data_IF_892935898210
#
_entry.id   IF_892935898210
#
_cell.length_a   1.000
_cell.length_b   1.000
_cell.length_c   1.000
_cell.angle_alpha   90.00
_cell.angle_beta   90.00
_cell.angle_gamma   90.00
#
_symmetry.space_group_name_H-M   'P 1'
#
loop_
_entity.id
_entity.type
_entity.pdbx_description
1 polymer ?
#
# COMPACT_ATOMS: atom_id res chain seq x y z
N UNK A 1 31.77 -16.63 -14.67
CA UNK A 1 30.64 -16.44 -14.32
C UNK A 1 30.60 -14.88 -13.44
N UNK A 2 29.50 -14.17 -14.10
CA UNK A 2 29.28 -12.78 -13.38
C UNK A 2 28.86 -13.22 -12.46
N UNK A 3 29.15 -13.24 -11.29
CA UNK A 3 27.96 -13.27 -10.73
C UNK A 3 27.31 -11.77 -9.68
N UNK A 4 26.17 -11.75 -10.65
CA UNK A 4 25.45 -10.84 -9.87
C UNK A 4 25.65 -10.05 -8.62
N UNK A 5 25.85 -8.91 -8.37
CA UNK A 5 25.52 -8.74 -6.86
C UNK A 5 24.54 -8.23 -6.18
N UNK A 6 24.20 -8.68 -5.00
CA UNK A 6 23.17 -8.37 -4.36
C UNK A 6 23.47 -6.93 -3.82
N UNK A 7 22.29 -6.25 -3.81
CA UNK A 7 21.69 -5.11 -3.56
C UNK A 7 21.32 -4.92 -2.16
N UNK A 8 22.10 -5.28 -1.36
CA UNK A 8 21.80 -4.98 0.08
C UNK A 8 21.22 -4.20 0.82
N UNK A 9 20.22 -4.16 1.47
CA UNK A 9 19.44 -3.29 1.70
C UNK A 9 18.06 -2.37 0.92
N UNK A 10 18.41 -2.57 -0.18
CA UNK A 10 17.13 -2.28 -1.38
C UNK A 10 16.13 -3.43 -1.16
N UNK A 11 14.63 -2.36 -1.04
CA UNK A 11 13.91 -3.32 -1.00
C UNK A 11 12.75 -3.06 -1.88
N UNK A 12 12.85 -1.97 -2.88
CA UNK A 12 12.13 -1.65 -3.99
C UNK A 12 12.38 -2.32 -5.38
N UNK A 13 11.68 -3.47 -5.61
CA UNK A 13 11.45 -4.85 -6.40
C UNK A 13 11.89 -3.97 -7.90
N UNK A 14 11.74 -2.74 -8.33
CA UNK A 14 11.65 -2.35 -9.91
C UNK A 14 13.19 -2.00 -9.54
N UNK A 15 14.00 -1.35 -8.45
CA UNK A 15 15.39 -1.08 -8.74
C UNK A 15 16.02 -2.26 -8.39
N UNK A 16 15.72 -3.29 -8.02
CA UNK A 16 16.42 -4.50 -7.82
C UNK A 16 16.60 -5.23 -9.22
N UNK A 17 15.50 -5.17 -10.40
CA UNK A 17 15.15 -5.80 -11.55
C UNK A 17 16.10 -4.90 -12.34
N UNK A 18 15.60 -3.84 -12.62
CA UNK A 18 16.20 -2.55 -13.25
C UNK A 18 17.66 -2.78 -13.11
N UNK A 19 18.37 -2.72 -11.69
CA UNK A 19 19.82 -3.07 -11.57
C UNK A 19 20.47 -3.81 -12.11
N UNK A 20 19.96 -4.79 -12.67
CA UNK A 20 20.03 -6.22 -12.83
C UNK A 20 20.99 -7.27 -11.84
N UNK A 21 20.63 -6.69 -10.37
CA UNK A 21 21.45 -7.51 -9.79
C UNK A 21 20.94 -9.08 -9.10
N UNK A 22 21.72 -9.95 -8.31
CA UNK A 22 20.71 -11.03 -8.09
C UNK A 22 19.77 -11.05 -7.20
N UNK A 23 18.54 -12.07 -7.55
CA UNK A 23 17.45 -11.61 -7.13
C UNK A 23 16.79 -12.82 -7.44
N UNK A 24 16.24 -13.55 -5.81
CA UNK A 24 15.94 -14.67 -5.54
C UNK A 24 14.30 -14.63 -5.56
N UNK A 25 13.81 -15.62 -6.88
CA UNK A 25 12.72 -15.24 -7.50
C UNK A 25 11.58 -15.46 -6.65
N UNK A 26 10.82 -15.16 -6.10
CA UNK A 26 9.77 -15.37 -5.07
C UNK A 26 8.43 -14.93 -5.71
N UNK A 27 8.27 -14.51 -7.28
CA UNK A 27 7.14 -13.81 -7.89
C UNK A 27 6.10 -14.90 -7.79
N UNK A 28 6.01 -16.45 -7.64
CA UNK A 28 5.15 -17.23 -7.78
C UNK A 28 4.22 -16.80 -5.84
N UNK A 29 4.65 -16.15 -5.25
CA UNK A 29 3.64 -15.13 -4.04
C UNK A 29 2.70 -14.78 -4.01
N UNK A 30 2.75 -13.76 -5.88
CA UNK A 30 1.20 -13.69 -6.33
C UNK A 30 0.61 -13.98 -6.44
N UNK A 31 0.80 -15.39 -7.12
CA UNK A 31 -0.44 -16.49 -7.18
C UNK A 31 -0.60 -16.89 -5.94
N UNK A 32 0.27 -17.09 -4.98
CA UNK A 32 -0.44 -17.65 -3.50
C UNK A 32 -1.40 -16.35 -2.97
N UNK A 33 -1.07 -14.91 -3.30
CA UNK A 33 -2.20 -13.71 -3.32
C UNK A 33 -3.09 -14.32 -3.51
N UNK A 34 -3.63 -14.25 -4.75
CA UNK A 34 -4.29 -14.15 -5.51
C UNK A 34 -5.54 -15.50 -5.57
N UNK A 35 -4.89 -16.91 -5.01
CA UNK A 35 -5.57 -18.21 -4.92
C UNK A 35 -6.22 -18.44 -4.00
N UNK A 36 -5.31 -17.48 -2.54
CA UNK A 36 -6.06 -17.13 -1.50
C UNK A 36 -7.41 -17.00 -0.81
N UNK A 37 -8.42 -17.70 -0.16
CA UNK A 37 -9.34 -17.39 0.05
C UNK A 37 -9.74 -16.70 1.00
N UNK A 38 -8.96 -15.51 1.45
CA UNK A 38 -8.56 -14.49 2.70
C UNK A 38 -8.76 -13.24 1.70
N UNK A 39 -9.49 -12.46 1.57
CA UNK A 39 -9.73 -11.23 1.70
C UNK A 39 -8.30 -10.28 2.34
N UNK A 40 -8.00 -10.63 3.79
CA UNK A 40 -7.18 -9.72 4.04
C UNK A 40 -5.83 -10.92 4.29
N UNK A 41 -5.06 -10.80 4.14
CA UNK A 41 -4.19 -11.23 4.64
C UNK A 41 -2.74 -10.70 5.40
N UNK A 42 -2.37 -11.11 6.81
CA UNK A 42 -1.41 -10.71 7.36
C UNK A 42 0.05 -11.37 7.54
N UNK A 43 0.85 -11.24 6.69
CA UNK A 43 2.09 -11.39 6.96
C UNK A 43 3.00 -11.07 8.10
N UNK A 44 2.40 -12.02 9.05
CA UNK A 44 3.59 -12.33 10.14
C UNK A 44 4.62 -13.19 10.14
N UNK A 45 6.11 -12.86 10.17
CA UNK A 45 7.34 -13.65 10.57
C UNK A 45 8.78 -12.56 10.24
N UNK A 46 9.80 -13.17 10.57
CA UNK A 46 10.48 -12.77 11.17
C UNK A 46 12.03 -11.48 10.56
N UNK A 47 12.59 -11.14 11.07
CA UNK A 47 13.18 -9.69 10.09
C UNK A 47 13.81 -10.36 8.85
N UNK A 48 14.06 -9.34 7.94
CA UNK A 48 15.20 -9.52 6.96
C UNK A 48 14.44 -10.79 5.74
N UNK A 49 13.82 -11.17 6.41
CA UNK A 49 12.82 -12.27 5.28
C UNK A 49 12.51 -11.62 3.67
N UNK A 50 12.62 -10.29 3.38
CA UNK A 50 11.86 -9.40 1.95
C UNK A 50 10.46 -9.11 1.84
N UNK A 51 10.13 -9.12 3.13
CA UNK A 51 8.71 -8.24 2.95
C UNK A 51 8.22 -7.61 2.31
N UNK A 52 9.38 -6.32 2.73
CA UNK A 52 8.75 -5.19 1.98
C UNK A 52 9.43 -5.05 0.44
N UNK A 53 10.08 -5.96 -0.12
CA UNK A 53 10.32 -6.35 -1.48
C UNK A 53 9.08 -7.47 -1.89
N UNK A 54 8.87 -7.79 -1.25
CA UNK A 54 7.51 -8.85 -1.89
C UNK A 54 6.16 -8.19 -1.74
N UNK A 55 6.18 -7.13 -0.77
CA UNK A 55 5.02 -6.30 -1.28
C UNK A 55 4.99 -5.11 -2.26
N UNK A 56 6.43 -4.61 -2.25
CA UNK A 56 6.78 -3.66 -3.62
C UNK A 56 6.35 -4.82 -4.83
N UNK A 57 6.96 -6.30 -4.95
CA UNK A 57 6.46 -7.06 -5.96
C UNK A 57 5.03 -7.08 -6.18
N UNK A 58 4.21 -7.09 -5.04
CA UNK A 58 2.70 -7.05 -5.23
C UNK A 58 2.21 -5.77 -5.69
N UNK A 59 2.93 -4.63 -5.55
CA UNK A 59 2.68 -3.29 -6.10
C UNK A 59 2.67 -3.20 -7.46
N UNK A 60 4.60 -3.47 -7.78
CA UNK A 60 4.60 -3.63 -9.63
C UNK A 60 3.69 -4.42 -10.14
N UNK A 61 3.03 -5.44 -9.89
CA UNK A 61 2.56 -6.38 -10.44
C UNK A 61 0.89 -6.18 -10.48
N UNK A 62 0.07 -5.98 -9.91
CA UNK A 62 -1.16 -5.06 -9.74
C UNK A 62 -1.30 -3.81 -10.16
N UNK A 63 -0.46 -3.03 -9.80
CA UNK A 63 -0.77 -1.84 -10.03
C UNK A 63 -0.80 -1.01 -11.41
N UNK A 64 -2.21 -0.67 -11.97
CA UNK A 64 -2.12 0.00 -13.44
C UNK A 64 -1.39 0.94 -13.51
N UNK A 65 -0.48 0.91 -14.21
CA UNK A 65 0.54 1.82 -14.46
C UNK A 65 0.71 2.70 -16.20
N UNK A 66 0.95 3.06 -15.75
CA UNK A 66 1.51 3.98 -17.50
C UNK A 66 2.63 5.43 -17.30
N UNK A 67 3.68 4.48 -18.02
CA UNK A 67 4.41 3.42 -19.03
C UNK A 67 3.74 2.17 -18.16
N UNK A 68 3.91 1.10 -19.17
CA UNK A 68 3.48 -0.34 -18.46
C UNK A 68 5.19 -0.91 -18.30
N UNK A 69 4.59 -1.47 -17.16
CA UNK A 69 6.09 -2.13 -16.34
C UNK A 69 6.09 -3.60 -15.85
N UNK A 70 5.61 -4.71 -17.10
CA UNK A 70 5.29 -5.81 -17.58
C UNK A 70 6.84 -6.45 -18.00
N UNK A 71 7.65 -5.93 -18.25
CA UNK A 71 9.21 -6.48 -18.52
C UNK A 71 9.68 -6.77 -17.35
N UNK A 72 9.66 -5.85 -15.69
CA UNK A 72 9.83 -6.14 -14.39
C UNK A 72 10.05 -7.43 -14.16
N UNK A 73 8.60 -8.10 -14.90
CA UNK A 73 8.76 -9.59 -14.33
C UNK A 73 8.73 -10.62 -15.80
N UNK A 74 9.83 -10.13 -16.46
CA UNK A 74 10.35 -10.98 -17.50
C UNK A 74 11.15 -12.25 -16.92
N UNK A 75 11.05 -13.44 -17.44
CA UNK A 75 11.94 -14.46 -16.88
C UNK A 75 12.13 -14.85 -15.45
N UNK A 76 10.64 -14.70 -14.99
CA UNK A 76 10.49 -14.63 -13.63
C UNK A 76 9.22 -15.95 -13.60
N UNK A 77 9.11 -16.84 -12.51
CA UNK A 77 8.60 -17.78 -12.11
C UNK A 77 6.92 -17.53 -12.82
N UNK A 78 6.37 -16.17 -12.04
CA UNK A 78 5.03 -15.86 -12.21
C UNK A 78 4.33 -15.34 -13.54
N UNK A 79 5.67 -14.99 -14.63
CA UNK A 79 5.41 -15.32 -15.91
C UNK A 79 4.60 -15.65 -17.10
N UNK A 80 5.07 -17.41 -16.45
CA UNK A 80 4.48 -18.12 -17.21
C UNK A 80 3.34 -19.28 -16.53
N UNK A 81 2.66 -18.32 -15.03
CA UNK A 81 1.34 -18.42 -14.21
C UNK A 81 0.41 -17.79 -15.22
N UNK A 82 -1.03 -18.92 -15.56
CA UNK A 82 -2.07 -18.72 -15.56
C UNK A 82 -2.68 -17.30 -15.37
N UNK A 83 -2.48 -16.47 -13.98
CA UNK A 83 -2.91 -15.56 -13.38
C UNK A 83 -1.96 -14.28 -14.07
N UNK A 84 -1.21 -14.45 -14.85
CA UNK A 84 -0.17 -13.31 -15.16
C UNK A 84 -0.62 -12.06 -16.19
N UNK A 85 -1.48 -12.74 -16.96
CA UNK A 85 -2.25 -11.91 -18.13
C UNK A 85 -3.44 -11.10 -17.55
N UNK A 86 -3.85 -12.43 -16.66
CA UNK A 86 -5.32 -12.24 -16.16
C UNK A 86 -5.28 -10.79 -14.92
N UNK A 87 -4.40 -10.73 -14.44
CA UNK A 87 -4.04 -9.46 -13.55
C UNK A 87 -2.98 -8.70 -13.16
N UNK A 88 -2.02 -8.56 -13.76
CA UNK A 88 -0.92 -8.10 -14.62
C UNK A 88 -1.23 -6.46 -14.99
N UNK A 89 -0.79 -5.45 -13.76
CA UNK A 89 -1.53 -3.94 -14.06
C UNK A 89 -2.88 -3.60 -14.44
N UNK A 90 -3.36 -4.70 -13.77
CA UNK A 90 -4.96 -4.06 -13.51
C UNK A 90 -6.01 -3.26 -12.43
N UNK A 91 -5.24 -3.40 -11.17
CA UNK A 91 -6.07 -2.94 -10.16
C UNK A 91 -5.86 -1.38 -10.01
N UNK A 92 -6.55 -0.79 -9.36
CA UNK A 92 -6.09 0.53 -8.10
C UNK A 92 -5.38 -0.18 -7.15
N UNK A 93 -4.21 0.56 -6.69
CA UNK A 93 -3.31 0.35 -5.42
C UNK A 93 -2.93 1.11 -4.54
N UNK A 94 -3.53 1.08 -3.37
CA UNK A 94 -3.34 1.87 -1.93
C UNK A 94 -1.88 1.42 -1.51
N UNK A 95 -1.14 2.26 -1.61
CA UNK A 95 0.59 1.65 -1.00
C UNK A 95 0.40 2.49 0.35
N UNK A 96 0.63 1.78 1.31
CA UNK A 96 0.79 2.40 2.53
C UNK A 96 2.21 1.62 3.24
N UNK A 97 3.15 2.67 3.96
CA UNK A 97 4.38 2.11 4.71
C UNK A 97 4.10 3.01 6.19
N UNK A 98 4.02 2.71 7.23
CA UNK A 98 4.09 3.15 8.34
C UNK A 98 5.44 3.02 9.07
N UNK A 99 6.78 2.93 8.43
CA UNK A 99 7.81 2.43 9.33
C UNK A 99 9.01 3.60 9.61
N UNK A 100 8.42 4.96 9.47
CA UNK A 100 8.59 5.94 9.87
C UNK A 100 7.82 7.01 10.82
N UNK A 101 6.96 6.04 11.27
CA UNK A 101 5.67 6.38 12.58
C UNK A 101 6.39 5.70 13.66
N UNK A 102 7.29 7.01 14.11
CA UNK A 102 7.90 6.41 15.62
C UNK A 102 7.90 7.50 16.31
N UNK A 103 6.83 8.37 16.78
CA UNK A 103 7.02 9.57 16.77
C UNK A 103 6.42 9.42 18.31
N UNK A 104 7.07 10.44 19.58
CA UNK A 104 6.57 10.54 20.96
C UNK A 104 5.97 10.81 21.03
N UNK A 105 4.56 11.27 20.71
CA UNK A 105 3.39 11.39 20.72
C UNK A 105 1.98 11.51 19.86
N UNK A 106 1.09 11.09 20.59
CA UNK A 106 -0.17 10.38 19.97
C UNK A 106 -0.33 11.77 18.91
N UNK A 107 -0.32 13.43 19.07
CA UNK A 107 -1.04 14.12 17.82
C UNK A 107 0.76 14.35 16.63
N UNK A 108 1.57 13.89 17.12
CA UNK A 108 2.82 14.36 15.62
C UNK A 108 2.60 12.49 15.30
N UNK A 109 2.26 11.74 15.96
CA UNK A 109 2.02 10.19 15.01
C UNK A 109 0.54 10.36 14.33
N UNK A 110 -0.23 11.14 14.21
CA UNK A 110 -1.69 11.19 13.82
C UNK A 110 -0.92 12.49 12.79
N UNK A 111 -0.43 13.38 12.81
CA UNK A 111 0.05 14.26 12.05
C UNK A 111 0.33 13.57 10.87
N UNK A 112 1.73 12.72 11.19
CA UNK A 112 2.43 12.18 10.03
C UNK A 112 2.37 10.93 9.71
N UNK A 113 1.15 10.58 10.21
CA UNK A 113 0.04 9.42 9.58
C UNK A 113 -0.87 10.62 8.47
N UNK A 114 -1.06 11.57 8.61
CA UNK A 114 -2.00 12.31 7.83
C UNK A 114 -1.10 13.07 6.65
N UNK A 115 0.47 13.02 6.38
CA UNK A 115 0.88 12.97 5.75
C UNK A 115 1.25 12.22 4.72
N UNK A 116 1.14 11.04 4.89
CA UNK A 116 1.57 9.94 4.63
C UNK A 116 -0.33 9.71 3.70
N UNK A 117 -0.78 9.88 4.15
CA UNK A 117 -2.13 9.63 3.44
C UNK A 117 -2.14 10.84 2.22
N UNK A 118 -1.78 11.83 2.62
CA UNK A 118 -1.71 13.32 1.74
C UNK A 118 -0.92 12.36 0.68
N UNK A 119 0.27 12.15 0.68
CA UNK A 119 1.04 11.21 -0.68
C UNK A 119 0.56 10.39 -0.99
N UNK A 120 -0.09 9.73 -0.54
CA UNK A 120 -1.63 8.58 -1.20
C UNK A 120 -1.72 9.50 -1.90
N UNK A 121 -3.14 10.52 -1.72
CA UNK A 121 -3.99 11.37 -1.95
C UNK A 121 -3.60 11.40 -3.44
N UNK A 122 -2.25 12.22 -3.18
CA UNK A 122 -1.28 12.86 -4.26
C UNK A 122 -1.53 12.36 -5.90
N UNK A 123 -1.22 11.28 -5.40
CA UNK A 123 -1.05 9.90 -6.27
C UNK A 123 -2.24 9.71 -7.26
N UNK A 124 -3.52 10.11 -6.77
CA UNK A 124 -5.00 10.08 -7.28
C UNK A 124 -5.39 11.08 -7.37
N UNK A 125 -4.74 12.72 -7.37
CA UNK A 125 -5.56 13.49 -7.02
C UNK A 125 -6.27 14.04 -8.92
N UNK A 126 -5.94 13.32 -9.58
CA UNK A 126 -7.05 12.84 -10.90
C UNK A 126 -8.44 12.96 -10.57
N UNK A 127 -8.70 12.03 -9.19
CA UNK A 127 -10.22 11.89 -8.79
C UNK A 127 -10.94 13.44 -8.72
N UNK A 128 -10.27 14.40 -8.21
CA UNK A 128 -11.04 15.96 -8.12
C UNK A 128 -11.09 16.27 -9.31
N UNK A 129 -11.10 15.67 -11.11
CA UNK A 129 -11.42 16.25 -11.93
C UNK A 129 -12.83 15.31 -12.33
N UNK A 130 -12.96 14.40 -12.09
CA UNK A 130 -14.02 13.04 -11.46
C UNK A 130 -15.43 13.80 -11.54
N UNK A 131 -16.31 13.79 -12.42
CA UNK A 131 -17.83 14.49 -12.16
C UNK A 131 -18.11 13.63 -11.44
N UNK A 132 -18.19 12.46 -11.43
CA UNK A 132 -18.76 11.79 -10.30
C UNK A 132 -18.26 11.39 -8.88
N UNK A 133 -17.11 12.21 -8.78
CA UNK A 133 -16.84 12.25 -7.41
C UNK A 133 -17.34 12.65 -6.26
N UNK A 134 -18.02 11.76 -5.41
CA UNK A 134 -19.01 12.72 -4.08
C UNK A 134 -18.60 13.29 -3.55
N UNK A 135 -19.64 14.73 -3.54
CA UNK A 135 -19.01 15.88 -2.77
C UNK A 135 -18.63 15.72 -1.22
N UNK A 136 -18.91 14.64 -0.56
CA UNK A 136 -18.48 14.21 0.54
C UNK A 136 -16.83 13.80 0.33
N UNK A 137 -16.44 12.84 -0.40
CA UNK A 137 -14.95 12.77 -0.67
C UNK A 137 -14.42 13.68 -1.28
N UNK A 138 -14.76 14.84 -2.37
CA UNK A 138 -14.47 16.32 -2.54
C UNK A 138 -14.37 16.77 -1.28
N UNK A 139 -15.00 16.62 -0.63
CA UNK A 139 -14.87 17.92 1.11
C UNK A 139 -13.36 17.22 1.31
N UNK A 140 -13.23 15.91 1.74
CA UNK A 140 -12.98 14.92 2.57
C UNK A 140 -11.18 15.37 1.68
N UNK A 141 -10.42 15.01 0.70
CA UNK A 141 -10.20 15.21 -0.01
C UNK A 141 -8.90 16.14 0.15
N UNK A 142 -10.09 17.58 -0.41
CA UNK A 142 -9.75 19.14 -0.15
C UNK A 142 -8.86 19.48 1.11
N UNK A 143 -9.57 18.91 2.22
CA UNK A 143 -9.04 19.14 3.88
C UNK A 143 -7.42 18.14 3.52
N UNK A 144 -7.29 16.95 3.13
CA UNK A 144 -6.50 16.32 3.50
C UNK A 144 -5.21 16.87 2.54
N UNK A 145 -5.39 17.38 1.54
CA UNK A 145 -4.37 17.79 0.26
C UNK A 145 -3.66 19.04 0.67
N UNK A 146 -4.97 19.88 1.38
CA UNK A 146 -4.11 21.14 1.92
C UNK A 146 -4.02 21.02 3.82
N UNK A 147 -3.16 19.99 4.27
CA UNK A 147 -3.17 19.47 5.38
C UNK A 147 -4.05 20.04 7.03
N UNK A 148 -5.48 20.48 6.34
CA UNK A 148 -6.42 20.62 7.35
C UNK A 148 -7.19 19.67 7.85
N UNK A 149 -6.63 18.49 7.47
CA UNK A 149 -8.11 17.35 8.24
C UNK A 149 -7.43 16.87 9.23
N UNK A 150 -8.58 16.72 10.14
CA UNK A 150 -8.55 16.62 11.78
C UNK A 150 -8.49 15.09 11.96
N UNK A 151 -7.68 14.51 12.66
CA UNK A 151 -8.24 13.01 13.22
C UNK A 151 -9.48 12.04 12.82
N UNK A 152 -10.35 12.65 12.90
CA UNK A 152 -11.62 11.49 12.59
C UNK A 152 -11.55 12.28 10.66
N UNK A 153 -11.42 12.95 10.17
CA UNK A 153 -11.15 13.13 8.60
C UNK A 153 -10.12 12.07 7.90
N UNK A 154 -8.93 11.85 8.93
CA UNK A 154 -8.44 10.52 8.44
C UNK A 154 -8.45 9.00 8.94
N UNK A 155 -9.54 8.96 9.83
CA UNK A 155 -10.10 7.89 9.96
C UNK A 155 -10.49 7.02 9.16
N UNK A 156 -11.53 7.95 8.18
CA UNK A 156 -12.47 7.81 6.92
C UNK A 156 -11.43 7.59 5.61
N UNK A 157 -10.13 8.50 6.02
CA UNK A 157 -9.90 8.88 4.46
C UNK A 157 -9.28 7.74 3.41
N UNK A 158 -8.49 6.39 3.81
CA UNK A 158 -8.40 5.20 3.35
C UNK A 158 -9.82 4.47 2.66
N UNK A 159 -10.75 4.72 3.39
CA UNK A 159 -12.56 3.70 3.04
C UNK A 159 -12.82 4.63 1.73
N UNK A 160 -12.79 5.85 1.98
CA UNK A 160 -13.20 6.57 1.15
C UNK A 160 -12.65 6.90 -0.01
N UNK A 161 -11.26 6.47 -0.04
CA UNK A 161 -10.32 6.86 -1.29
C UNK A 161 -10.29 5.10 -1.69
N UNK A 162 -10.47 4.38 -1.01
CA UNK A 162 -11.18 2.75 -1.78
C UNK A 162 -12.23 2.84 -2.46
N UNK A 163 -13.08 3.82 -1.93
CA UNK A 163 -14.78 4.15 -2.83
C UNK A 163 -14.78 4.38 -4.07
N UNK A 164 -14.08 5.61 -4.05
CA UNK A 164 -13.84 6.15 -5.15
C UNK A 164 -13.08 5.69 -6.20
N UNK A 165 -12.05 5.61 -5.78
CA UNK A 165 -11.09 4.49 -6.68
C UNK A 165 -11.52 3.47 -7.48
N UNK A 166 -12.53 2.45 -6.71
CA UNK A 166 -13.00 1.08 -7.19
C UNK A 166 -14.44 1.72 -8.07
N UNK A 167 -15.06 3.01 -7.78
CA UNK A 167 -15.97 3.58 -8.84
C UNK A 167 -15.54 4.25 -10.18
N UNK A 168 -14.22 4.50 -9.71
CA UNK A 168 -13.79 5.25 -10.70
C UNK A 168 -12.96 4.58 -12.17
N UNK A 169 -12.03 3.56 -11.46
CA UNK A 169 -11.78 2.30 -12.45
C UNK A 169 -12.61 1.30 -12.57
N UNK A 170 -13.70 0.95 -11.67
CA UNK A 170 -14.45 -0.04 -11.93
C UNK A 170 -14.08 -1.51 -11.72
N UNK A 171 -12.95 -1.32 -10.74
CA UNK A 171 -12.20 -2.54 -10.51
C UNK A 171 -11.99 -2.72 -9.00
N UNK A 172 -11.58 -3.71 -8.57
CA UNK A 172 -11.47 -4.04 -6.81
C UNK A 172 -10.09 -3.10 -6.81
N UNK A 173 -9.86 -2.65 -5.51
CA UNK A 173 -8.99 -1.88 -5.26
C UNK A 173 -8.27 -2.85 -4.11
N UNK A 174 -6.86 -2.81 -4.54
CA UNK A 174 -5.99 -3.73 -3.75
C UNK A 174 -4.97 -2.85 -2.57
N UNK A 175 -5.51 -3.03 -1.54
CA UNK A 175 -4.53 -2.19 -0.30
C UNK A 175 -3.33 -2.88 0.56
N UNK A 176 -2.25 -2.04 0.07
CA UNK A 176 -1.20 -2.30 0.83
C UNK A 176 -0.51 -2.05 1.96
N UNK A 177 -0.36 -2.59 2.72
CA UNK A 177 0.23 -1.95 4.15
C UNK A 177 1.15 -2.60 4.86
N UNK A 178 2.79 -1.73 4.76
CA UNK A 178 4.00 -2.11 5.06
C UNK A 178 4.23 -1.67 6.63
N UNK A 179 4.76 -2.06 7.16
CA UNK A 179 5.20 -2.45 9.12
C UNK A 179 4.09 -1.63 9.95
N UNK A 180 2.79 -1.93 9.58
CA UNK A 180 1.83 -1.53 10.21
C UNK A 180 1.45 -1.23 11.70
N UNK A 181 2.15 -2.36 12.17
CA UNK A 181 2.76 -2.30 13.73
C UNK A 181 4.03 -1.52 14.17
N UNK A 182 4.36 -0.54 13.70
CA UNK A 182 5.40 0.68 14.15
C UNK A 182 4.90 1.47 14.96
N UNK A 183 3.59 2.13 14.24
CA UNK A 183 2.79 3.03 15.30
C UNK A 183 2.63 2.70 16.48
N UNK A 184 2.16 1.11 16.53
CA UNK A 184 1.57 0.57 17.84
C UNK A 184 2.52 0.13 18.72
N UNK A 185 3.79 0.24 18.22
CA UNK A 185 4.95 -0.22 19.26
C UNK A 185 5.63 1.08 19.69
N UNK A 186 5.60 2.05 19.03
CA UNK A 186 5.85 3.47 19.32
C UNK A 186 4.70 4.19 19.89
N UNK A 187 3.91 3.75 20.16
CA UNK A 187 2.79 4.14 21.08
C UNK A 187 2.49 3.47 22.35
N UNK A 188 2.88 2.45 22.35
CA UNK A 188 3.21 1.19 23.25
C UNK A 188 4.42 1.95 24.44
N UNK A 189 5.70 2.43 23.79
CA UNK A 189 6.53 2.11 24.44
C UNK A 189 6.54 4.47 25.06
N UNK A 190 5.81 5.09 24.42
CA UNK A 190 5.39 6.25 24.85
C UNK A 190 3.93 6.61 25.37
N UNK A 191 3.65 5.55 26.15
CA UNK A 191 2.47 5.33 27.03
C UNK A 191 1.03 6.10 26.23
N UNK A 192 1.14 6.07 25.35
CA UNK A 192 -0.11 6.50 24.02
C UNK A 192 -1.06 5.57 23.35
N UNK A 193 -0.89 4.37 23.27
CA UNK A 193 -0.86 2.96 22.99
C UNK A 193 -2.67 2.75 22.69
N UNK A 194 -3.48 3.04 23.52
CA UNK A 194 -4.78 3.07 23.55
C UNK A 194 -5.64 4.25 22.37
N UNK A 195 -5.21 5.10 22.69
CA UNK A 195 -4.97 6.31 21.70
C UNK A 195 -4.94 5.89 20.05
N UNK A 196 -4.15 5.41 19.97
CA UNK A 196 -2.95 4.90 18.70
C UNK A 196 -4.12 3.39 18.09
N UNK A 197 -4.03 2.74 18.81
CA UNK A 197 -5.32 1.68 18.76
C UNK A 197 -6.08 2.17 18.12
N UNK A 198 -6.90 2.78 18.90
CA UNK A 198 -8.08 3.38 18.63
C UNK A 198 -8.23 3.93 17.45
N UNK A 199 -7.11 4.92 16.92
CA UNK A 199 -7.16 5.60 16.04
C UNK A 199 -6.99 4.44 14.25
N UNK A 200 -5.94 3.54 14.65
CA UNK A 200 -5.56 2.97 13.50
C UNK A 200 -6.82 1.40 13.36
N UNK A 201 -7.67 1.55 14.23
CA UNK A 201 -8.77 0.93 14.01
C UNK A 201 -9.53 0.95 13.33
N UNK A 202 -9.87 2.46 13.46
CA UNK A 202 -10.79 2.98 13.17
C UNK A 202 -10.32 3.08 11.31
N UNK A 203 -9.17 4.10 10.55
CA UNK A 203 -8.13 4.02 10.32
C UNK A 203 -8.13 2.74 8.97
N UNK A 204 -8.35 1.20 8.88
CA UNK A 204 -7.97 0.71 9.09
C UNK A 204 -9.33 -0.57 8.60
N UNK A 205 -10.51 -0.42 9.56
CA UNK A 205 -11.39 -1.44 9.76
C UNK A 205 -12.61 -0.95 8.46
N UNK A 206 -12.40 0.40 8.66
CA UNK A 206 -13.57 0.76 7.34
C UNK A 206 -12.96 0.51 5.78
N UNK A 207 -11.62 0.55 5.67
CA UNK A 207 -10.84 -0.11 4.55
C UNK A 207 -11.09 -1.74 3.73
N UNK A 208 -11.05 -2.01 5.73
CA UNK A 208 -10.97 -3.39 5.22
C UNK A 208 -12.52 -4.29 5.18
N UNK A 209 -13.46 -3.71 5.94
CA UNK A 209 -14.60 -4.42 6.63
C UNK A 209 -15.43 -4.28 4.87
N UNK A 210 -15.50 -3.28 3.94
CA UNK A 210 -16.67 -2.98 3.27
C UNK A 210 -15.56 -3.02 1.63
N UNK A 211 -14.51 -3.68 1.49
CA UNK A 211 -13.64 -4.33 0.17
C UNK A 211 -14.44 -5.06 -0.20
N UNK A 212 -15.54 -4.95 -0.73
CA UNK A 212 -16.56 -6.19 -1.56
C UNK A 212 -16.34 -6.06 -2.47
#
# INVERSE_FOLDING_TARGET
MNMNKAIIGESDFKRVRQAGAYYVDKSLFVEEVLTSPYKIMLLTRPRRFGKTLNLSLLHHFFEKRNPDESNLFEKLAISSSDVYNDHLSKYPVIYLTFKDIKDESFDIAVHRIGVLIHEVLEKHRYLLQWENLSSLASKLFDKVLNQKAEPRDLMDSIRVLSDQLHQYHDQAVIILIDEYDTPIHSAYTNGYYQRMIGFLRNLLSGAFKDNA
#
